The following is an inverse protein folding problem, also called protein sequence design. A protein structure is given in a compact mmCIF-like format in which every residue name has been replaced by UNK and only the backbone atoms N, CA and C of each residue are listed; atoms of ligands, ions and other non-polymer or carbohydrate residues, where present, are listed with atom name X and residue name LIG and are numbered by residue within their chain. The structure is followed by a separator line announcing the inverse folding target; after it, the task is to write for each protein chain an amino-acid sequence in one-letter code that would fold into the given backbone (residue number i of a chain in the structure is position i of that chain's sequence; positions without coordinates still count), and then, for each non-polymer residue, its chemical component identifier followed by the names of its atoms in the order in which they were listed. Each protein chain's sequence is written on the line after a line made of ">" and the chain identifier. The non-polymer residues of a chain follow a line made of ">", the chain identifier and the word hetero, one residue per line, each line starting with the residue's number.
data_IF_252976120207
#
_entry.id   IF_252976120207
#
_cell.length_a   1.000
_cell.length_b   1.000
_cell.length_c   1.000
_cell.angle_alpha   90.00
_cell.angle_beta   90.00
_cell.angle_gamma   90.00
#
_symmetry.space_group_name_H-M   'P 1'
#
loop_
_entity.id
_entity.type
_entity.pdbx_description
1 polymer ?
#
# COMPACT_ATOMS: atom_id res chain seq x y z
N UNK A 1 8.21 -24.38 38.16
CA UNK A 1 9.52 -23.45 38.35
C UNK A 1 9.90 -23.79 36.92
N UNK A 2 10.60 -22.70 36.12
CA UNK A 2 11.10 -22.27 35.08
C UNK A 2 12.69 -22.71 35.02
N UNK A 3 13.27 -23.54 34.37
CA UNK A 3 14.33 -24.39 34.11
C UNK A 3 15.20 -23.78 33.06
N UNK A 4 15.98 -23.08 33.08
CA UNK A 4 16.55 -22.19 31.51
C UNK A 4 17.73 -23.43 31.44
N UNK A 5 18.40 -23.92 30.03
CA UNK A 5 18.84 -24.54 29.80
C UNK A 5 20.73 -23.52 29.96
N UNK A 6 20.75 -24.23 30.83
CA UNK A 6 22.81 -23.51 30.82
C UNK A 6 23.76 -24.74 30.63
N UNK A 7 24.78 -24.47 30.00
CA UNK A 7 25.59 -24.99 30.05
C UNK A 7 27.40 -23.76 28.82
N UNK A 8 28.15 -25.04 29.17
CA UNK A 8 29.33 -24.36 28.33
C UNK A 8 29.24 -24.70 26.96
N UNK A 9 28.98 -23.36 26.09
CA UNK A 9 28.37 -23.54 24.22
C UNK A 9 30.04 -22.99 23.60
N UNK A 10 30.23 -23.67 22.58
CA UNK A 10 30.85 -23.41 21.61
C UNK A 10 29.70 -21.93 20.75
N UNK A 11 30.49 -21.40 19.60
CA UNK A 11 29.30 -20.64 19.04
C UNK A 11 28.31 -20.98 18.29
N UNK A 12 28.55 -22.20 17.46
CA UNK A 12 27.79 -22.83 17.05
C UNK A 12 26.80 -23.86 17.56
N UNK A 13 27.06 -23.97 19.06
CA UNK A 13 26.67 -25.18 19.84
C UNK A 13 25.21 -24.09 20.72
N UNK A 14 26.09 -22.99 20.90
CA UNK A 14 24.89 -21.99 21.45
C UNK A 14 23.89 -21.90 20.30
N UNK A 15 24.08 -21.42 18.90
CA UNK A 15 23.28 -21.45 17.57
C UNK A 15 21.75 -22.51 18.26
N UNK A 16 22.78 -23.21 17.99
CA UNK A 16 21.83 -24.52 17.67
C UNK A 16 20.78 -25.01 19.05
N UNK A 17 21.29 -24.57 20.51
CA UNK A 17 20.68 -24.86 21.73
C UNK A 17 19.55 -23.57 21.43
N UNK A 18 19.91 -22.28 21.21
CA UNK A 18 18.99 -21.12 21.04
C UNK A 18 17.88 -21.49 20.11
N UNK A 19 18.19 -21.90 19.10
CA UNK A 19 16.77 -22.54 18.00
C UNK A 19 16.29 -23.50 18.50
N UNK A 20 16.20 -24.67 20.06
CA UNK A 20 15.77 -25.20 20.12
C UNK A 20 14.93 -24.97 21.54
N UNK A 21 15.51 -23.61 22.23
CA UNK A 21 14.78 -23.35 23.53
C UNK A 21 13.68 -22.36 22.51
N UNK A 22 14.08 -21.17 21.75
CA UNK A 22 13.48 -20.63 21.29
C UNK A 22 11.96 -21.65 20.12
N UNK A 23 11.55 -22.92 19.70
CA UNK A 23 11.08 -23.74 19.24
C UNK A 23 9.73 -23.79 20.13
N UNK A 24 10.58 -24.47 21.40
CA UNK A 24 10.10 -24.90 22.79
C UNK A 24 9.00 -23.40 22.77
N UNK A 25 9.52 -22.43 23.12
CA UNK A 25 8.90 -21.11 24.01
C UNK A 25 8.10 -20.97 22.72
N UNK A 26 8.14 -20.68 21.32
CA UNK A 26 6.92 -20.40 20.57
C UNK A 26 5.97 -21.63 20.75
N UNK A 27 6.04 -22.83 21.07
CA UNK A 27 4.89 -23.83 20.94
C UNK A 27 4.57 -23.72 22.35
N UNK A 28 4.95 -23.71 23.33
CA UNK A 28 4.58 -24.37 24.85
C UNK A 28 4.39 -22.56 25.63
N UNK A 29 5.13 -22.03 25.24
CA UNK A 29 5.27 -21.00 26.14
C UNK A 29 4.10 -19.75 26.28
N UNK A 30 3.17 -20.24 24.98
CA UNK A 30 1.83 -19.21 25.23
C UNK A 30 0.79 -19.70 26.39
N UNK A 31 1.33 -21.22 26.41
CA UNK A 31 0.08 -21.71 27.09
C UNK A 31 0.87 -21.38 29.18
N UNK A 32 1.45 -21.05 28.93
CA UNK A 32 2.19 -20.80 30.47
C UNK A 32 1.60 -19.83 31.57
N UNK A 33 0.18 -20.49 32.25
CA UNK A 33 -0.38 -19.49 33.06
C UNK A 33 0.82 -19.02 34.28
N UNK A 34 0.71 -17.49 34.99
CA UNK A 34 -0.11 -16.58 34.45
C UNK A 34 0.66 -15.77 33.78
N UNK A 35 1.87 -15.58 33.16
CA UNK A 35 2.34 -14.46 32.63
C UNK A 35 2.90 -15.19 31.37
N UNK A 36 2.22 -16.07 30.40
CA UNK A 36 2.78 -16.72 29.46
C UNK A 36 3.15 -16.20 28.14
N UNK A 37 2.55 -15.24 27.71
CA UNK A 37 2.77 -14.71 26.18
C UNK A 37 3.95 -13.68 27.05
N UNK A 38 3.72 -12.64 27.49
CA UNK A 38 4.87 -11.63 27.59
C UNK A 38 6.14 -12.04 28.15
N UNK A 39 6.52 -13.46 28.63
CA UNK A 39 7.87 -14.15 29.14
C UNK A 39 7.68 -14.59 27.98
N UNK A 40 7.50 -15.07 27.26
CA UNK A 40 7.76 -15.85 25.91
C UNK A 40 8.20 -14.72 24.94
N UNK A 41 7.36 -13.84 24.67
CA UNK A 41 8.47 -12.78 23.74
C UNK A 41 9.62 -12.51 24.72
N UNK A 42 9.62 -12.42 25.70
CA UNK A 42 10.92 -12.10 26.85
C UNK A 42 11.92 -13.16 26.31
N UNK A 43 11.79 -13.92 26.68
CA UNK A 43 12.74 -15.09 25.74
C UNK A 43 12.94 -15.53 24.81
N UNK A 44 12.43 -15.26 23.62
CA UNK A 44 12.40 -15.62 22.28
C UNK A 44 13.35 -14.27 22.19
N UNK A 45 13.75 -12.91 22.81
CA UNK A 45 13.88 -12.09 21.93
C UNK A 45 15.74 -11.91 23.00
N UNK A 46 15.25 -12.68 23.88
CA UNK A 46 16.84 -13.23 25.18
C UNK A 46 17.80 -14.37 24.38
N UNK A 47 16.65 -15.17 23.78
CA UNK A 47 17.42 -16.20 22.88
C UNK A 47 18.24 -15.63 21.28
N UNK A 48 17.21 -14.91 20.45
CA UNK A 48 18.17 -13.67 19.48
C UNK A 48 19.34 -13.21 19.99
N UNK A 49 19.45 -12.81 20.72
CA UNK A 49 20.36 -11.83 21.37
C UNK A 49 22.14 -13.23 21.49
N UNK A 50 21.64 -14.17 22.12
CA UNK A 50 22.45 -15.38 22.21
C UNK A 50 22.23 -15.88 23.53
N UNK A 51 21.28 -15.19 24.22
CA UNK A 51 21.20 -15.69 25.60
C UNK A 51 22.10 -15.08 26.37
N UNK A 52 21.56 -15.28 28.03
CA UNK A 52 21.92 -14.41 29.29
C UNK A 52 23.71 -14.87 29.39
N UNK A 53 24.59 -14.39 28.81
CA UNK A 53 26.19 -14.87 28.94
C UNK A 53 26.69 -14.17 30.38
N UNK A 54 26.58 -15.25 31.61
CA UNK A 54 27.31 -14.32 32.94
C UNK A 54 28.91 -14.28 33.03
N UNK A 55 29.00 -12.96 33.24
CA UNK A 55 30.32 -12.39 32.90
C UNK A 55 31.24 -13.60 34.00
N UNK A 56 30.80 -13.34 34.88
CA UNK A 56 31.84 -14.15 36.25
C UNK A 56 31.89 -15.95 35.95
N UNK A 57 30.71 -16.13 35.14
CA UNK A 57 31.03 -17.48 34.89
C UNK A 57 32.23 -17.87 33.88
N UNK A 58 32.02 -16.48 32.98
CA UNK A 58 32.97 -16.82 31.88
C UNK A 58 34.33 -16.55 32.04
N UNK A 59 34.38 -15.72 32.99
CA UNK A 59 36.07 -15.05 33.81
C UNK A 59 36.65 -16.29 34.54
N UNK A 60 35.66 -17.09 35.09
CA UNK A 60 36.18 -18.43 35.46
C UNK A 60 36.65 -19.10 34.73
N UNK A 61 35.92 -19.33 33.44
CA UNK A 61 36.07 -20.65 32.90
C UNK A 61 37.22 -20.09 32.23
N UNK A 62 37.52 -19.26 31.70
CA UNK A 62 38.66 -18.22 30.64
C UNK A 62 40.03 -18.52 31.59
N UNK A 63 39.82 -18.17 32.84
CA UNK A 63 41.03 -18.26 33.82
C UNK A 63 41.55 -19.87 34.09
N UNK A 64 40.45 -21.20 33.95
CA UNK A 64 40.71 -22.38 34.10
C UNK A 64 41.63 -22.59 32.71
N UNK A 65 40.87 -22.34 31.56
CA UNK A 65 41.61 -22.28 29.83
C UNK A 65 43.34 -21.73 30.17
N UNK A 66 43.02 -20.79 31.11
CA UNK A 66 44.84 -19.72 30.86
C UNK A 66 45.70 -20.38 31.76
N UNK A 67 45.10 -21.30 32.98
CA UNK A 67 45.95 -22.09 33.80
C UNK A 67 46.43 -23.76 33.31
N UNK A 68 45.12 -24.20 32.11
CA UNK A 68 45.75 -24.99 31.84
C UNK A 68 46.78 -24.90 30.23
N UNK A 69 46.24 -23.74 29.48
CA UNK A 69 47.67 -23.56 28.15
C UNK A 69 48.92 -23.15 29.16
N UNK A 70 49.44 -22.83 30.15
CA UNK A 70 50.48 -22.45 30.95
C UNK A 70 50.60 -23.48 31.32
N UNK A 71 50.06 -24.84 31.35
CA UNK A 71 50.69 -26.03 31.98
C UNK A 71 51.14 -26.79 30.37
N UNK A 72 50.92 -26.81 29.50
CA UNK A 72 51.35 -26.91 27.98
C UNK A 72 52.18 -26.24 27.97
N UNK A 73 52.50 -25.16 27.91
CA UNK A 73 53.95 -24.17 28.17
C UNK A 73 53.21 -22.87 26.74
N UNK A 74 52.24 -23.32 26.54
CA UNK A 74 51.18 -22.32 25.63
C UNK A 74 51.10 -20.96 25.75
N UNK A 75 52.40 -19.99 26.33
CA UNK A 75 51.96 -19.16 27.60
C UNK A 75 51.77 -17.57 26.63
N UNK A 76 51.83 -17.48 25.35
CA UNK A 76 50.73 -16.69 24.62
C UNK A 76 49.52 -16.81 24.82
N UNK A 77 49.12 -18.07 24.60
CA UNK A 77 47.70 -18.24 24.71
C UNK A 77 46.62 -18.47 25.99
N UNK A 78 47.71 -18.90 27.48
CA UNK A 78 47.62 -18.26 28.31
C UNK A 78 47.52 -17.00 28.87
N UNK A 79 48.33 -16.46 28.64
CA UNK A 79 48.36 -14.65 28.59
C UNK A 79 47.01 -13.83 27.64
N UNK A 80 46.85 -14.34 26.37
CA UNK A 80 45.55 -13.85 25.88
C UNK A 80 43.95 -14.21 26.81
N UNK A 81 44.08 -15.61 26.78
CA UNK A 81 43.17 -15.83 28.03
C UNK A 81 42.90 -15.25 28.84
N UNK A 82 44.19 -15.30 29.91
CA UNK A 82 44.31 -13.85 31.20
C UNK A 82 43.93 -13.17 31.17
N UNK A 83 44.11 -12.23 30.01
CA UNK A 83 43.60 -10.88 29.28
C UNK A 83 42.50 -10.67 29.14
N UNK A 84 41.64 -11.89 28.96
CA UNK A 84 39.94 -11.84 28.28
C UNK A 84 39.45 -11.81 29.28
N UNK A 85 39.84 -12.83 29.88
CA UNK A 85 38.97 -13.31 31.76
C UNK A 85 39.07 -11.60 32.60
N UNK A 86 40.12 -10.86 32.51
CA UNK A 86 40.04 -9.47 33.22
C UNK A 86 39.13 -8.85 32.43
N UNK A 87 38.50 -8.83 31.25
CA UNK A 87 37.70 -8.00 30.69
C UNK A 87 36.32 -8.21 31.76
N UNK A 88 35.99 -9.40 31.67
CA UNK A 88 34.71 -9.77 32.44
C UNK A 88 34.61 -10.15 34.30
N UNK A 89 35.78 -9.86 34.35
CA UNK A 89 36.07 -9.73 36.04
C UNK A 89 35.28 -8.59 36.95
N UNK A 90 34.33 -9.15 37.38
CA UNK A 90 33.76 -8.32 38.22
C UNK A 90 33.90 -8.21 40.29
N UNK A 91 34.36 -9.63 40.11
CA UNK A 91 34.42 -9.73 41.71
C UNK A 91 36.00 -9.71 42.44
N UNK A 92 35.89 -8.77 43.26
CA UNK A 92 37.55 -8.20 43.65
C UNK A 92 38.20 -10.03 43.67
N UNK A 93 37.92 -10.69 44.32
CA UNK A 93 38.98 -11.75 44.60
C UNK A 93 39.53 -12.54 43.23
N UNK A 94 38.43 -12.58 42.17
CA UNK A 94 38.65 -13.02 40.96
C UNK A 94 39.67 -12.28 40.19
N UNK A 95 39.68 -11.12 40.24
CA UNK A 95 40.22 -10.81 39.45
C UNK A 95 41.96 -10.35 40.09
N UNK A 96 41.66 -10.59 41.27
CA UNK A 96 43.28 -10.67 41.97
C UNK A 96 44.00 -11.99 41.11
N UNK A 97 43.20 -13.42 41.77
CA UNK A 97 43.56 -14.34 41.26
C UNK A 97 44.37 -14.46 39.68
N UNK A 98 42.92 -13.67 38.92
CA UNK A 98 43.09 -13.37 37.30
C UNK A 98 44.94 -12.20 37.07
N UNK A 99 44.93 -11.25 38.12
CA UNK A 99 46.03 -10.45 38.19
C UNK A 99 47.27 -11.13 38.69
N UNK A 100 47.47 -12.48 39.69
CA UNK A 100 48.60 -12.76 39.94
C UNK A 100 48.87 -14.55 38.64
N UNK A 101 47.74 -14.12 37.99
CA UNK A 101 48.19 -15.02 36.87
C UNK A 101 48.44 -14.37 35.39
N UNK A 102 48.56 -13.32 35.34
CA UNK A 102 49.25 -12.09 34.69
C UNK A 102 50.49 -11.83 34.60
N UNK A 103 51.18 -11.62 36.01
CA UNK A 103 52.22 -11.33 36.75
C UNK A 103 53.10 -12.33 36.45
N UNK A 104 52.48 -13.76 36.51
CA UNK A 104 53.34 -14.78 35.99
C UNK A 104 53.88 -14.96 34.75
N UNK A 105 53.01 -14.78 33.85
CA UNK A 105 52.72 -14.53 32.76
C UNK A 105 53.50 -12.82 31.91
N UNK A 106 53.81 -12.31 32.70
CA UNK A 106 54.48 -10.69 32.25
C UNK A 106 55.42 -10.73 31.51
N UNK A 107 56.32 -11.80 30.99
CA UNK A 107 57.37 -11.73 30.46
C UNK A 107 56.54 -12.06 28.86
N UNK A 108 55.19 -12.59 28.74
CA UNK A 108 55.09 -12.83 27.11
C UNK A 108 54.37 -12.14 26.82
N UNK A 109 54.08 -12.07 25.17
CA UNK A 109 53.32 -11.36 24.64
C UNK A 109 51.74 -12.00 24.61
N UNK A 110 50.84 -11.57 24.59
CA UNK A 110 49.16 -11.69 24.58
C UNK A 110 49.28 -11.85 22.72
N UNK A 111 49.08 -13.13 22.39
CA UNK A 111 48.44 -13.59 20.76
C UNK A 111 46.93 -12.89 20.76
N UNK A 112 46.69 -12.42 19.64
CA UNK A 112 45.23 -12.01 19.44
C UNK A 112 44.34 -13.23 19.29
N UNK A 113 43.24 -13.49 20.10
CA UNK A 113 42.02 -14.64 20.05
C UNK A 113 41.31 -13.87 18.94
N UNK A 114 40.60 -14.62 18.12
CA UNK A 114 39.51 -14.04 17.05
C UNK A 114 37.67 -14.04 17.81
N UNK A 115 37.44 -12.97 17.71
CA UNK A 115 36.27 -12.94 18.74
C UNK A 115 35.16 -13.84 17.57
N UNK A 116 34.73 -14.83 18.30
CA UNK A 116 33.41 -15.61 17.21
C UNK A 116 32.30 -14.82 17.70
N UNK A 117 31.71 -14.37 18.45
CA UNK A 117 30.80 -13.81 19.07
C UNK A 117 30.32 -12.53 18.76
N UNK A 118 31.32 -11.69 17.80
CA UNK A 118 30.77 -10.38 17.43
C UNK A 118 29.82 -10.45 16.47
N UNK A 119 29.74 -11.28 15.47
CA UNK A 119 28.75 -11.21 14.32
C UNK A 119 27.13 -11.94 15.15
N UNK A 120 26.36 -11.48 14.18
CA UNK A 120 25.18 -11.77 14.83
C UNK A 120 24.79 -13.11 14.02
N UNK A 121 24.73 -14.73 15.09
CA UNK A 121 24.77 -15.62 14.27
C UNK A 121 23.39 -16.01 13.54
N UNK A 122 22.94 -17.27 13.02
CA UNK A 122 22.48 -18.07 12.32
C UNK A 122 21.02 -17.88 13.23
N UNK A 123 20.73 -18.07 14.43
CA UNK A 123 20.00 -18.63 15.14
C UNK A 123 19.10 -17.50 15.40
N UNK A 124 19.67 -15.96 15.19
CA UNK A 124 18.93 -14.47 14.57
C UNK A 124 17.95 -14.53 14.06
N UNK A 125 18.75 -15.00 12.76
CA UNK A 125 17.98 -15.21 11.43
C UNK A 125 16.56 -15.85 11.17
N UNK A 126 17.16 -17.47 11.89
CA UNK A 126 16.12 -18.42 11.99
C UNK A 126 15.14 -18.13 12.92
N UNK A 127 14.91 -17.47 13.42
CA UNK A 127 13.90 -16.98 14.85
C UNK A 127 12.90 -16.06 14.12
N UNK A 128 13.46 -15.20 13.29
CA UNK A 128 12.42 -14.37 12.64
C UNK A 128 11.24 -14.76 11.67
N UNK A 129 11.97 -16.34 10.86
CA UNK A 129 11.23 -17.02 10.19
C UNK A 129 9.92 -17.15 10.50
N UNK A 130 9.36 -17.75 11.30
CA UNK A 130 8.25 -18.33 12.31
C UNK A 130 7.32 -16.84 12.04
N UNK A 131 7.83 -15.65 12.43
CA UNK A 131 7.10 -14.42 12.13
C UNK A 131 6.50 -13.91 11.03
N UNK A 132 7.73 -14.24 10.58
CA UNK A 132 7.56 -13.42 8.69
C UNK A 132 6.73 -15.15 7.77
N UNK A 133 6.34 -15.76 8.44
CA UNK A 133 5.08 -17.49 7.90
C UNK A 133 4.36 -16.47 8.36
N UNK A 134 3.54 -16.05 9.78
CA UNK A 134 2.61 -16.29 10.32
C UNK A 134 2.07 -14.55 9.91
N UNK A 135 3.03 -13.81 9.48
CA UNK A 135 2.85 -12.25 8.72
C UNK A 135 2.68 -13.19 7.02
N UNK A 136 3.16 -13.84 6.38
CA UNK A 136 2.71 -14.38 5.38
C UNK A 136 1.42 -14.61 5.36
N UNK A 137 0.93 -15.89 6.13
CA UNK A 137 0.13 -16.75 5.82
C UNK A 137 -1.40 -15.50 6.63
N UNK A 138 -0.60 -14.22 7.20
CA UNK A 138 -2.20 -13.53 7.62
C UNK A 138 -2.24 -12.89 6.40
N UNK A 139 -1.23 -12.43 5.46
CA UNK A 139 -1.30 -11.70 4.41
C UNK A 139 -2.07 -12.60 3.40
N UNK A 140 -1.04 -13.95 2.68
CA UNK A 140 -2.03 -14.64 2.32
C UNK A 140 -3.84 -14.67 2.63
N UNK A 141 -4.02 -14.85 3.77
CA UNK A 141 -5.71 -15.21 4.46
C UNK A 141 -6.40 -13.95 4.01
N UNK A 142 -5.76 -12.80 4.10
CA UNK A 142 -6.14 -11.50 3.34
C UNK A 142 -6.27 -11.37 2.24
N UNK A 143 -5.56 -11.35 1.47
CA UNK A 143 -5.23 -11.80 -0.34
C UNK A 143 -6.36 -13.29 -1.11
N UNK A 144 -6.55 -14.18 -0.23
CA UNK A 144 -7.32 -15.20 -0.25
C UNK A 144 -8.85 -15.15 0.19
N UNK A 145 -9.20 -14.31 1.44
CA UNK A 145 -10.23 -13.46 1.89
C UNK A 145 -11.28 -12.49 1.51
N UNK A 146 -10.25 -11.51 0.96
CA UNK A 146 -10.47 -10.34 -0.76
C UNK A 146 -11.29 -11.34 -1.22
N UNK A 147 -12.67 -11.36 -0.69
CA UNK A 147 -13.83 -11.85 -1.70
C UNK A 147 -13.64 -11.16 -3.22
N UNK A 148 -14.35 -12.03 -3.98
CA UNK A 148 -14.16 -11.94 -5.44
C UNK A 148 -15.55 -10.55 -5.57
N UNK A 149 -16.00 -10.18 -4.00
CA UNK A 149 -17.16 -9.35 -4.11
C UNK A 149 -17.19 -8.29 -4.70
N UNK A 150 -15.97 -7.36 -4.75
CA UNK A 150 -16.11 -6.25 -5.85
C UNK A 150 -16.52 -6.32 -7.16
N UNK A 151 -16.10 -7.36 -8.12
CA UNK A 151 -15.92 -7.76 -9.63
C UNK A 151 -17.32 -8.47 -9.53
N UNK A 152 -18.05 -8.71 -8.55
CA UNK A 152 -19.31 -9.48 -8.66
C UNK A 152 -20.27 -8.55 -8.31
N UNK A 153 -20.20 -7.49 -7.58
CA UNK A 153 -20.94 -6.45 -7.30
C UNK A 153 -20.99 -5.63 -8.90
N UNK A 154 -20.00 -5.23 -8.83
CA UNK A 154 -19.56 -4.39 -10.15
C UNK A 154 -20.13 -4.70 -11.22
N UNK A 155 -19.51 -5.97 -11.42
CA UNK A 155 -20.62 -6.96 -12.47
C UNK A 155 -21.64 -7.03 -12.68
N UNK A 156 -23.03 -7.34 -11.50
CA UNK A 156 -24.22 -7.03 -11.65
C UNK A 156 -24.34 -5.61 -11.44
N UNK A 157 -23.83 -4.31 -11.36
CA UNK A 157 -24.16 -3.15 -11.88
C UNK A 157 -23.41 -2.86 -13.41
N UNK A 158 -23.06 -3.50 -13.86
CA UNK A 158 -22.32 -3.57 -15.23
C UNK A 158 -23.33 -4.85 -16.22
N UNK A 159 -24.58 -5.08 -15.70
CA UNK A 159 -24.98 -6.50 -16.28
C UNK A 159 -25.75 -4.80 -17.10
N UNK A 160 -25.89 -4.90 -18.77
CA UNK A 160 -26.86 -3.91 -19.41
C UNK A 160 -27.88 -5.15 -19.52
N UNK A 161 -29.15 -3.97 -18.83
CA UNK A 161 -30.48 -4.79 -18.86
C UNK A 161 -30.83 -5.27 -20.66
N UNK A 162 -31.42 -6.08 -20.41
CA UNK A 162 -31.71 -6.54 -21.66
C UNK A 162 -32.96 -5.28 -22.38
N UNK A 163 -32.25 -4.77 -23.48
CA UNK A 163 -32.86 -3.58 -24.00
C UNK A 163 -34.31 -4.17 -24.52
N UNK A 164 -35.04 -4.41 -23.11
CA UNK A 164 -36.73 -4.23 -23.83
C UNK A 164 -36.97 -2.74 -24.22
N UNK A 165 -36.81 -3.14 -25.80
CA UNK A 165 -37.31 -2.04 -26.36
C UNK A 165 -38.65 -1.46 -26.35
N UNK A 166 -38.80 -0.32 -25.75
CA UNK A 166 -39.66 0.37 -25.37
C UNK A 166 -39.17 1.95 -25.34
N UNK A 167 -39.12 2.23 -25.85
CA UNK A 167 -38.71 4.04 -26.51
C UNK A 167 -39.93 3.88 -27.13
N UNK A 168 -41.21 4.57 -25.86
CA UNK A 168 -42.18 4.91 -25.98
C UNK A 168 -41.60 6.36 -27.07
N UNK A 169 -41.58 6.09 -28.79
CA UNK A 169 -41.98 7.09 -29.79
C UNK A 169 -42.97 8.47 -29.38
N UNK A 170 -43.20 8.85 -28.44
CA UNK A 170 -44.16 9.70 -28.65
C UNK A 170 -44.23 10.53 -29.91
N UNK A 171 -45.01 10.80 -30.82
CA UNK A 171 -45.04 11.24 -32.28
C UNK A 171 -45.24 12.84 -32.19
N UNK A 172 -45.44 13.41 -31.18
CA UNK A 172 -45.81 15.14 -31.31
C UNK A 172 -44.53 15.74 -31.54
N UNK A 173 -44.93 16.42 -32.47
CA UNK A 173 -43.53 17.97 -32.68
C UNK A 173 -43.56 18.54 -31.14
N UNK A 174 -42.44 18.46 -30.82
CA UNK A 174 -42.31 19.30 -29.40
C UNK A 174 -40.89 20.35 -29.24
N UNK A 175 -41.32 21.67 -29.19
CA UNK A 175 -40.63 22.73 -28.98
C UNK A 175 -39.78 22.13 -27.82
N UNK A 176 -38.42 22.67 -27.68
CA UNK A 176 -37.56 21.90 -26.88
C UNK A 176 -37.10 20.54 -27.08
N UNK A 177 -36.89 20.62 -28.15
CA UNK A 177 -35.82 18.86 -28.65
C UNK A 177 -35.02 19.28 -29.65
N UNK A 178 -33.92 18.85 -29.94
CA UNK A 178 -32.22 18.42 -30.50
C UNK A 178 -32.95 17.91 -31.76
N UNK A 179 -32.94 17.97 -32.95
CA UNK A 179 -33.44 17.27 -33.87
C UNK A 179 -31.58 17.29 -35.04
N UNK A 180 -31.63 16.29 -35.23
CA UNK A 180 -30.61 15.64 -36.52
C UNK A 180 -31.23 15.63 -37.39
N UNK A 181 -30.25 16.51 -38.79
CA UNK A 181 -31.25 16.28 -39.85
C UNK A 181 -30.35 15.03 -40.50
N UNK A 182 -32.05 14.09 -41.10
CA UNK A 182 -32.07 13.01 -41.61
C UNK A 182 -31.76 13.18 -43.37
N UNK A 183 -31.68 14.25 -43.39
CA UNK A 183 -31.91 14.43 -45.27
C UNK A 183 -30.58 14.80 -45.50
N UNK A 184 -29.73 14.44 -46.78
CA UNK A 184 -28.45 14.95 -47.39
C UNK A 184 -28.17 16.40 -47.24
N UNK A 185 -29.10 16.76 -48.07
CA UNK A 185 -29.28 18.58 -47.79
C UNK A 185 -30.54 18.84 -47.45
N UNK A 186 -31.17 20.00 -46.73
CA UNK A 186 -32.38 20.36 -46.40
C UNK A 186 -32.27 22.01 -46.56
N UNK A 187 -33.02 22.45 -47.34
CA UNK A 187 -33.38 24.08 -47.22
C UNK A 187 -34.02 24.41 -45.63
N UNK A 188 -33.48 25.17 -45.36
CA UNK A 188 -33.70 26.23 -43.64
C UNK A 188 -34.82 27.40 -44.38
N UNK A 189 -36.08 27.57 -44.37
CA UNK A 189 -36.72 28.49 -45.01
C UNK A 189 -37.33 29.61 -43.84
N UNK A 190 -37.62 30.88 -44.47
CA UNK A 190 -38.25 31.91 -43.76
C UNK A 190 -39.78 31.86 -43.26
N UNK A 191 -40.74 30.64 -43.49
CA UNK A 191 -41.40 30.46 -42.85
C UNK A 191 -41.95 28.83 -43.33
N UNK A 192 -42.95 28.42 -42.90
CA UNK A 192 -43.65 27.42 -42.75
C UNK A 192 -44.46 26.76 -44.14
N UNK A 193 -43.77 26.53 -45.12
CA UNK A 193 -44.49 26.06 -46.60
C UNK A 193 -42.95 26.04 -47.49
N UNK A 194 -43.32 24.91 -47.77
CA UNK A 194 -42.43 25.11 -49.28
C UNK A 194 -42.32 25.88 -50.49
N UNK A 195 -42.82 27.03 -49.96
CA UNK A 195 -42.97 28.17 -51.02
C UNK A 195 -42.22 29.56 -50.60
N UNK A 196 -41.88 29.57 -49.15
CA UNK A 196 -40.54 30.39 -48.61
C UNK A 196 -39.45 30.22 -48.97
N UNK A 197 -38.93 31.59 -49.38
CA UNK A 197 -37.73 31.51 -49.58
C UNK A 197 -36.67 30.68 -48.62
N UNK A 198 -35.28 30.03 -50.02
CA UNK A 198 -34.95 29.44 -48.54
C UNK A 198 -33.23 30.42 -48.07
N UNK A 199 -33.34 30.71 -46.58
CA UNK A 199 -31.90 31.19 -46.18
C UNK A 199 -31.19 30.24 -46.32
N UNK A 200 -31.21 29.08 -45.98
CA UNK A 200 -29.91 28.23 -45.98
C UNK A 200 -29.83 27.35 -46.50
N UNK A 201 -28.73 25.97 -46.65
CA UNK A 201 -29.16 24.70 -47.31
C UNK A 201 -28.24 24.34 -45.92
N UNK A 202 -28.72 23.09 -45.24
CA UNK A 202 -27.89 22.95 -44.40
C UNK A 202 -27.72 20.93 -44.82
N UNK A 203 -26.44 20.82 -44.20
CA UNK A 203 -26.05 19.01 -44.51
C UNK A 203 -27.16 17.98 -43.47
N UNK A 204 -27.01 16.83 -43.67
CA UNK A 204 -26.89 15.54 -42.73
C UNK A 204 -26.87 15.67 -41.73
N UNK A 205 -27.02 15.34 -40.26
CA UNK A 205 -26.67 15.26 -39.09
C UNK A 205 -25.94 16.56 -38.68
N UNK A 206 -26.36 17.95 -39.12
CA UNK A 206 -26.41 19.20 -38.86
C UNK A 206 -27.49 18.75 -37.29
N UNK A 207 -27.41 19.63 -36.05
CA UNK A 207 -28.16 19.19 -34.80
C UNK A 207 -29.06 21.08 -35.19
N UNK A 208 -30.28 21.04 -34.85
CA UNK A 208 -30.78 21.99 -34.57
C UNK A 208 -31.70 22.16 -33.47
N UNK A 209 -32.08 23.26 -32.75
CA UNK A 209 -32.73 23.14 -31.67
C UNK A 209 -34.24 23.34 -31.98
N UNK A 210 -35.61 22.61 -31.60
CA UNK A 210 -36.72 23.18 -32.20
C UNK A 210 -37.12 24.19 -31.22
N UNK A 211 -37.36 25.26 -31.46
CA UNK A 211 -37.83 26.21 -30.09
C UNK A 211 -39.39 26.41 -30.55
N UNK A 212 -40.04 26.38 -31.59
CA UNK A 212 -41.79 26.16 -31.86
C UNK A 212 -42.25 25.20 -32.61
N UNK A 213 -43.14 24.64 -32.83
CA UNK A 213 -44.04 23.68 -33.41
C UNK A 213 -44.93 24.22 -34.34
N UNK A 214 -45.12 24.26 -35.48
CA UNK A 214 -46.30 25.39 -36.27
C UNK A 214 -47.56 24.86 -35.91
N UNK A 215 -48.86 25.69 -35.98
CA UNK A 215 -49.78 24.99 -35.21
C UNK A 215 -50.40 23.81 -36.21
N UNK A 216 -50.07 23.51 -37.84
CA UNK A 216 -50.06 22.09 -38.28
C UNK A 216 -49.43 20.93 -38.18
N UNK A 217 -48.37 21.41 -37.62
CA UNK A 217 -47.49 20.28 -36.47
C UNK A 217 -46.35 19.46 -37.74
N UNK A 218 -46.45 20.23 -38.94
CA UNK A 218 -45.66 19.98 -40.04
C UNK A 218 -44.12 20.61 -40.14
N UNK A 219 -44.15 21.49 -39.72
CA UNK A 219 -43.21 22.51 -39.55
C UNK A 219 -42.71 22.84 -38.25
N UNK A 220 -41.42 22.79 -38.28
CA UNK A 220 -40.86 22.95 -37.21
C UNK A 220 -39.97 23.98 -37.33
N UNK A 221 -40.01 25.65 -36.32
CA UNK A 221 -39.03 26.62 -36.13
C UNK A 221 -37.27 26.12 -35.41
N UNK A 222 -36.74 26.54 -36.03
CA UNK A 222 -35.59 26.12 -35.50
C UNK A 222 -34.77 27.04 -35.49
N UNK A 223 -33.43 26.83 -34.46
CA UNK A 223 -32.58 27.96 -34.65
C UNK A 223 -31.41 27.14 -34.50
N UNK A 224 -30.11 27.54 -35.59
CA UNK A 224 -28.71 27.16 -35.62
C UNK A 224 -27.77 27.67 -34.74
N UNK A 225 -27.00 26.70 -34.13
CA UNK A 225 -25.50 27.38 -33.30
C UNK A 225 -24.89 28.91 -34.27
N UNK A 226 -25.20 29.03 -35.00
CA UNK A 226 -24.58 30.75 -35.91
C UNK A 226 -25.91 31.61 -35.77
N UNK A 227 -26.84 31.38 -35.02
CA UNK A 227 -28.08 31.96 -34.59
C UNK A 227 -29.12 32.40 -35.28
N UNK A 228 -28.64 31.72 -36.84
CA UNK A 228 -29.99 31.34 -37.66
C UNK A 228 -31.28 31.36 -37.79
N UNK A 229 -32.70 31.92 -37.83
CA UNK A 229 -33.44 31.00 -37.38
C UNK A 229 -34.30 30.66 -38.53
N UNK A 230 -34.87 29.63 -38.42
CA UNK A 230 -36.09 29.76 -39.88
C UNK A 230 -36.81 27.97 -39.79
N UNK A 231 -37.65 27.64 -40.50
CA UNK A 231 -38.54 26.69 -40.51
C UNK A 231 -37.67 25.64 -41.11
N UNK A 232 -37.97 24.59 -40.69
CA UNK A 232 -37.70 22.89 -41.25
C UNK A 232 -38.91 22.05 -41.39
N UNK A 233 -39.13 20.70 -42.14
CA UNK A 233 -40.17 19.94 -41.71
C UNK A 233 -39.86 19.28 -41.34
N UNK A 234 -40.80 18.49 -40.32
CA UNK A 234 -40.97 17.82 -39.37
C UNK A 234 -40.02 16.25 -39.82
N UNK A 235 -40.68 16.18 -41.32
CA UNK A 235 -40.26 14.55 -41.86
C UNK A 235 -39.06 14.80 -42.29
N UNK A 236 -38.08 15.66 -42.34
CA UNK A 236 -36.59 15.64 -42.31
C UNK A 236 -35.75 15.54 -41.28
N UNK A 237 -36.45 15.96 -40.12
CA UNK A 237 -35.82 15.37 -38.78
C UNK A 237 -36.07 14.48 -38.38
N UNK A 238 -34.67 13.73 -37.31
CA UNK A 238 -34.51 12.86 -36.13
C UNK A 238 -34.47 13.47 -35.21
N UNK A 239 -35.35 12.81 -33.98
CA UNK A 239 -34.97 13.76 -32.59
C UNK A 239 -34.10 12.65 -32.15
N UNK A 240 -33.12 13.96 -31.74
CA UNK A 240 -31.84 13.15 -30.83
C UNK A 240 -31.45 13.32 -29.31
N UNK A 241 -32.46 14.41 -29.16
CA UNK A 241 -32.02 14.92 -27.38
C UNK A 241 -33.38 15.34 -26.88
N UNK A 242 -33.73 14.95 -25.92
CA UNK A 242 -35.05 15.66 -25.04
C UNK A 242 -34.44 16.56 -24.36
N UNK A 243 -34.63 18.32 -24.73
CA UNK A 243 -33.91 19.18 -23.64
C UNK A 243 -34.98 20.84 -23.54
N UNK A 244 -35.28 20.81 -22.71
CA UNK A 244 -36.05 21.76 -22.17
C UNK A 244 -35.51 22.96 -22.96
N UNK A 245 -36.05 23.65 -23.49
CA UNK A 245 -35.41 24.73 -24.68
C UNK A 245 -35.50 25.93 -23.98
N UNK A 246 -36.88 26.02 -22.63
CA UNK A 246 -36.64 27.46 -22.43
C UNK A 246 -35.24 27.39 -21.48
N UNK A 247 -34.97 26.79 -20.64
CA UNK A 247 -33.70 26.46 -19.93
C UNK A 247 -32.62 26.50 -20.55
N UNK A 248 -32.49 26.19 -21.67
CA UNK A 248 -31.55 26.19 -22.65
C UNK A 248 -30.89 27.59 -23.34
N UNK A 249 -32.36 28.54 -23.05
CA UNK A 249 -31.63 29.77 -24.02
C UNK A 249 -31.67 30.72 -22.59
N UNK A 250 -32.37 30.01 -21.63
CA UNK A 250 -31.91 31.19 -20.25
C UNK A 250 -30.52 31.40 -19.99
N UNK A 251 -29.65 29.88 -20.62
CA UNK A 251 -28.17 30.15 -19.96
C UNK A 251 -27.19 31.28 -21.48
N UNK A 252 -27.84 31.14 -22.73
CA UNK A 252 -27.79 32.18 -23.94
C UNK A 252 -27.67 33.75 -23.80
N UNK A 253 -28.72 34.21 -22.63
CA UNK A 253 -29.02 35.80 -23.12
C UNK A 253 -28.47 36.46 -21.24
N UNK A 254 -27.45 34.93 -20.49
CA UNK A 254 -26.57 35.77 -19.46
C UNK A 254 -25.63 36.47 -20.08
N UNK A 255 -25.17 37.94 -19.76
CA UNK A 255 -24.59 38.65 -20.22
C UNK A 255 -23.18 38.58 -19.97
N UNK A 256 -22.12 38.55 -20.90
CA UNK A 256 -20.72 37.81 -20.45
C UNK A 256 -19.89 38.58 -19.71
N UNK A 257 -19.57 38.35 -17.86
CA UNK A 257 -19.10 38.91 -17.24
C UNK A 257 -17.74 39.00 -17.75
N UNK A 258 -17.68 40.33 -18.03
CA UNK A 258 -16.54 41.34 -18.47
C UNK A 258 -15.36 40.91 -17.25
N UNK A 259 -14.49 40.09 -17.42
CA UNK A 259 -12.54 40.39 -16.52
C UNK A 259 -12.92 41.59 -16.58
N UNK A 260 -12.18 42.50 -15.34
CA UNK A 260 -11.00 42.97 -15.45
C UNK A 260 -10.14 42.90 -14.38
N UNK A 261 -8.56 42.59 -14.84
CA UNK A 261 -7.84 42.32 -14.27
C UNK A 261 -7.18 43.63 -13.37
N UNK A 262 -6.55 43.10 -12.65
CA UNK A 262 -4.97 43.85 -12.10
C UNK A 262 -5.02 45.45 -11.35
N UNK A 263 -4.52 45.11 -10.24
CA UNK A 263 -2.89 45.89 -9.83
C UNK A 263 -3.43 47.73 -9.65
N UNK A 264 -2.85 47.37 -8.12
CA UNK A 264 -1.25 48.55 -7.77
C UNK A 264 -1.78 49.85 -7.63
N UNK A 265 -1.79 50.19 -6.40
CA UNK A 265 -0.89 51.52 -5.73
C UNK A 265 -1.64 51.82 -4.67
N UNK A 266 -0.63 51.80 -3.28
CA UNK A 266 0.22 52.66 -2.87
C UNK A 266 -0.16 53.80 -2.26
N UNK A 267 -0.82 54.51 -1.16
CA UNK A 267 -0.10 55.23 -0.24
C UNK A 267 -1.00 55.51 1.34
#
# INVERSE_FOLDING_TARGET
>A
QRKGIAGVYCRTCADKTAIKASMISWLAGWWAIPDGPRETVKAIVSNMRGGRRPAERNARLLLRQAKAFKARSEMELARACAEQALSFASNPELRRDIDNQLLSLSAYSARTIKDRWHEPGLAATVQVLPLAAVVGLIAMSVTLSADRSITATVKSWFKPAPVAETVSASSAPSAGRIYAIKNDSVALRTGPSADYNAVKTISKGTLVLATEADPGGTWLRVVLMDRTSGFLPLSALTPNIDVDALDALSEFDKPAAEGSTQDASEN
#
